data_IF_696882557178
#
_entry.id   IF_696882557178
#
_cell.length_a   1.000
_cell.length_b   1.000
_cell.length_c   1.000
_cell.angle_alpha   90.00
_cell.angle_beta   90.00
_cell.angle_gamma   90.00
#
_symmetry.space_group_name_H-M   'P 1'
#
loop_
_entity.id
_entity.type
_entity.pdbx_description
1 polymer ?
#
# COMPACT_ATOMS: atom_id res chain seq x y z
N UNK A 1 -9.33 5.12 3.11
CA UNK A 1 -8.53 5.23 1.42
C UNK A 1 -7.15 5.96 1.19
N UNK A 2 -6.07 4.94 0.86
CA UNK A 2 -4.67 5.18 0.71
C UNK A 2 -4.61 4.47 -0.69
N UNK A 3 -5.00 3.52 -0.61
CA UNK A 3 -4.40 2.77 -2.24
C UNK A 3 -5.28 4.06 -3.68
N UNK A 4 -5.98 5.02 -3.27
CA UNK A 4 -6.48 5.88 -4.14
C UNK A 4 -6.25 6.69 -4.25
N UNK A 5 -4.97 6.97 -3.33
CA UNK A 5 -4.44 8.56 -3.30
C UNK A 5 -3.06 8.27 -4.36
N UNK A 6 -2.43 8.94 -5.31
CA UNK A 6 -2.04 8.87 -6.82
C UNK A 6 -0.44 8.96 -5.80
N UNK A 7 -0.19 9.46 -4.99
CA UNK A 7 1.25 9.65 -4.29
C UNK A 7 1.64 8.09 -4.08
N UNK A 8 0.65 7.83 -3.23
CA UNK A 8 0.81 6.26 -2.65
C UNK A 8 0.80 5.56 -4.05
N UNK A 9 -0.06 5.49 -5.09
CA UNK A 9 0.35 4.82 -6.10
C UNK A 9 1.52 5.09 -6.95
N UNK A 10 1.94 6.12 -6.86
CA UNK A 10 3.41 6.11 -7.47
C UNK A 10 4.55 5.44 -6.91
N UNK A 11 4.30 5.53 -5.39
CA UNK A 11 5.44 5.21 -4.47
C UNK A 11 5.56 3.39 -5.07
N UNK A 12 4.46 2.80 -5.00
CA UNK A 12 3.92 1.34 -4.68
C UNK A 12 4.95 1.22 -6.54
N UNK A 13 4.87 1.78 -7.43
CA UNK A 13 4.99 1.51 -8.64
C UNK A 13 6.67 1.66 -8.26
N UNK A 14 6.97 2.35 -8.02
CA UNK A 14 9.09 2.74 -7.60
C UNK A 14 9.02 1.76 -6.87
N UNK A 15 8.37 0.95 -5.57
CA UNK A 15 9.03 -0.56 -5.54
C UNK A 15 8.65 -1.87 -5.93
N UNK A 16 7.56 -1.82 -6.61
CA UNK A 16 6.99 -2.96 -7.39
C UNK A 16 7.24 -2.91 -8.91
N UNK A 17 7.05 -1.77 -9.40
CA UNK A 17 7.45 -1.31 -10.99
C UNK A 17 6.15 -0.94 -11.41
N UNK A 18 5.85 -0.52 -12.27
CA UNK A 18 4.46 -0.09 -13.06
C UNK A 18 3.58 -1.19 -12.97
N UNK A 19 1.88 -0.44 -12.40
CA UNK A 19 0.73 -1.31 -12.55
C UNK A 19 0.78 -2.60 -14.35
N UNK A 20 0.60 -3.44 -14.22
CA UNK A 20 0.19 -4.18 -15.03
C UNK A 20 -0.90 -4.11 -16.11
N UNK A 21 -0.84 -4.13 -17.40
CA UNK A 21 -1.57 -3.07 -18.56
C UNK A 21 -3.16 -4.02 -18.20
N UNK A 22 -4.00 -3.16 -17.93
CA UNK A 22 -5.34 -2.89 -17.47
C UNK A 22 -5.59 -3.38 -16.67
N UNK A 23 -4.69 -2.84 -15.53
CA UNK A 23 -4.94 -2.98 -14.16
C UNK A 23 -4.57 -1.57 -13.67
N UNK A 24 -5.77 -0.85 -12.89
CA UNK A 24 -5.90 0.43 -12.43
C UNK A 24 -4.39 0.86 -11.07
N UNK A 25 -4.11 1.76 -10.75
CA UNK A 25 -3.23 1.92 -10.09
C UNK A 25 -3.99 1.33 -8.49
N UNK A 26 -4.87 1.74 -8.74
CA UNK A 26 -6.02 1.89 -7.39
C UNK A 26 -5.57 0.20 -7.26
N UNK A 27 -6.08 -1.08 -7.80
CA UNK A 27 -6.20 -2.26 -7.78
C UNK A 27 -4.32 -3.00 -7.49
N UNK A 28 -3.67 -2.17 -8.31
CA UNK A 28 -2.33 -2.43 -8.40
C UNK A 28 -1.75 -2.32 -6.76
N UNK A 29 -2.08 -1.01 -6.20
CA UNK A 29 -1.98 -0.31 -4.78
C UNK A 29 -2.71 -1.41 -3.69
N UNK A 30 -3.60 -2.17 -3.93
CA UNK A 30 -4.39 -2.90 -2.81
C UNK A 30 -4.13 -4.10 -2.92
N UNK A 31 -2.80 -4.75 -4.29
CA UNK A 31 -2.68 -6.05 -4.27
C UNK A 31 -1.40 -5.70 -3.61
N UNK A 32 -0.44 -4.94 -3.50
CA UNK A 32 0.69 -4.75 -2.81
C UNK A 32 0.03 -4.66 -0.86
N UNK A 33 -0.82 -4.35 -1.08
CA UNK A 33 -1.29 -4.10 0.65
C UNK A 33 -1.42 -5.47 0.80
N UNK A 34 -1.86 -6.58 0.10
CA UNK A 34 -2.65 -7.43 0.44
C UNK A 34 -1.21 -8.11 0.86
N UNK A 35 -0.19 -8.46 0.05
CA UNK A 35 0.89 -9.25 -0.50
C UNK A 35 1.53 -9.10 1.09
N UNK A 36 1.94 -7.96 0.97
CA UNK A 36 2.40 -7.14 2.02
C UNK A 36 1.82 -7.26 3.84
N UNK A 37 0.97 -7.24 4.14
CA UNK A 37 0.13 -7.68 5.23
C UNK A 37 -0.42 -9.29 5.27
N UNK A 38 0.20 -10.07 4.45
CA UNK A 38 -0.82 -11.19 4.23
C UNK A 38 -2.26 -11.29 4.30
N UNK A 39 -3.29 -10.43 4.28
CA UNK A 39 -4.34 -10.05 3.98
C UNK A 39 -5.02 -10.47 2.34
N UNK A 40 -6.28 -11.58 2.62
CA UNK A 40 -6.90 -11.23 1.28
C UNK A 40 -7.91 -10.54 0.84
N UNK A 41 -8.25 -9.60 1.81
CA UNK A 41 -8.53 -8.35 1.63
C UNK A 41 -8.53 -7.17 2.55
N UNK A 42 -8.61 -5.68 1.92
CA UNK A 42 -8.26 -4.74 2.56
C UNK A 42 -9.28 -4.37 3.95
N UNK A 43 -10.58 -5.07 3.95
CA UNK A 43 -11.43 -4.67 5.12
C UNK A 43 -10.56 -5.61 6.29
N UNK A 44 -9.90 -6.70 6.27
CA UNK A 44 -9.14 -7.64 7.07
C UNK A 44 -8.36 -6.67 8.11
N UNK A 45 -7.74 -5.39 6.99
CA UNK A 45 -6.48 -4.79 7.89
C UNK A 45 -7.09 -3.82 9.30
N UNK A 46 -8.45 -3.88 9.08
CA UNK A 46 -9.73 -3.07 9.74
C UNK A 46 -9.74 -3.83 11.25
N UNK A 47 -10.06 -5.34 10.64
CA UNK A 47 -10.37 -5.96 12.15
C UNK A 47 -8.81 -6.66 12.80
N UNK A 48 -8.26 -7.10 12.10
CA UNK A 48 -6.84 -7.73 12.04
C UNK A 48 -5.45 -6.70 12.72
N UNK A 49 -5.24 -6.68 13.53
CA UNK A 49 -4.05 -5.40 14.21
C UNK A 49 -3.04 -6.09 14.26
N UNK A 50 -2.62 -7.66 13.61
CA UNK A 50 -1.60 -7.44 13.14
C UNK A 50 -1.00 -7.41 11.41
N UNK A 51 -2.25 -7.14 10.57
CA UNK A 51 -1.96 -6.84 9.32
C UNK A 51 -1.99 -5.59 9.69
N UNK A 52 -2.59 -5.02 10.65
CA UNK A 52 -2.59 -3.10 10.81
C UNK A 52 -0.78 -2.76 11.16
N UNK A 53 -0.54 -3.81 12.04
CA UNK A 53 0.73 -3.49 12.53
C UNK A 53 2.17 -3.90 11.24
N UNK A 54 1.79 -5.05 10.34
CA UNK A 54 2.15 -5.37 9.32
C UNK A 54 2.06 -3.65 8.55
N UNK A 55 1.16 -3.26 7.88
CA UNK A 55 0.92 -2.45 7.19
C UNK A 55 1.75 -0.91 8.09
N UNK A 56 1.53 -0.62 9.31
CA UNK A 56 2.15 0.39 9.51
C UNK A 56 3.64 0.22 9.40
N UNK A 57 4.62 -1.12 9.62
CA UNK A 57 5.45 -0.90 9.42
C UNK A 57 6.76 -1.46 8.56
N UNK A 58 5.78 -2.29 7.00
CA UNK A 58 6.22 -2.09 5.89
C UNK A 58 5.62 -1.30 4.84
N UNK A 59 4.75 -0.46 5.39
CA UNK A 59 3.66 0.74 4.16
C UNK A 59 3.98 1.53 4.83
N UNK A 60 3.34 1.76 5.58
CA UNK A 60 3.12 3.58 6.20
C UNK A 60 4.06 3.89 6.25
N UNK A 61 5.40 3.27 7.50
CA UNK A 61 6.69 4.15 7.40
C UNK A 61 7.56 4.61 6.11
N UNK A 62 7.45 3.36 5.48
CA UNK A 62 8.92 3.73 4.26
C UNK A 62 8.12 5.37 3.30
N UNK A 63 6.69 4.78 3.09
CA UNK A 63 5.89 5.24 2.33
C UNK A 63 6.10 6.95 3.03
N UNK A 64 5.85 6.91 4.62
CA UNK A 64 5.84 8.40 5.20
C UNK A 64 7.29 9.23 5.10
N UNK A 65 8.50 8.24 4.90
CA UNK A 65 9.73 8.32 4.47
C UNK A 65 9.84 9.32 2.58
N UNK A 66 9.29 8.49 1.78
CA UNK A 66 9.62 8.80 0.34
C UNK A 66 9.00 9.71 0.18
N UNK A 67 7.62 10.06 1.08
CA UNK A 67 6.45 11.24 1.00
C UNK A 67 6.80 12.76 1.17
N UNK A 68 8.03 12.39 2.07
CA UNK A 68 8.64 13.94 2.58
C UNK A 68 7.78 14.15 3.67
N UNK A 69 6.74 13.47 4.14
CA UNK A 69 5.89 14.06 4.80
C UNK A 69 6.71 14.62 6.31
N UNK A 70 7.87 14.33 6.37
CA UNK A 70 8.83 14.81 7.45
C UNK A 70 9.16 15.78 7.01
N UNK A 71 8.82 16.89 7.26
CA UNK A 71 8.75 18.52 6.97
C UNK A 71 8.80 19.10 7.97
#
# INVERSE_FOLDING_TARGET
MWCQSEPFQKWVESRMGAAPSGVSGEQHAAQYVRDMCGVTSRAELDHNARAETLFHATIRRPFRLWSGLDG
#
